data_IF_495854095664
#
_entry.id   IF_495854095664
#
_cell.length_a   1.000
_cell.length_b   1.000
_cell.length_c   1.000
_cell.angle_alpha   90.00
_cell.angle_beta   90.00
_cell.angle_gamma   90.00
#
_symmetry.space_group_name_H-M   'P 1'
#
loop_
_entity.id
_entity.type
_entity.pdbx_description
1 polymer ?
#
# COMPACT_ATOMS: atom_id res chain seq x y z
N UNK A 1 10.93 46.37 -43.12
CA UNK A 1 10.61 46.04 -41.35
C UNK A 1 9.90 45.57 -41.61
N UNK A 2 10.29 44.20 -40.69
CA UNK A 2 9.41 42.82 -40.18
C UNK A 2 8.75 43.17 -39.01
N UNK A 3 7.81 43.09 -38.67
CA UNK A 3 6.80 43.04 -37.78
C UNK A 3 6.45 41.55 -36.84
N UNK A 4 7.56 41.36 -35.83
CA UNK A 4 7.45 39.65 -35.33
C UNK A 4 6.72 39.83 -34.16
N UNK A 5 5.67 40.03 -33.88
CA UNK A 5 4.61 39.78 -32.68
C UNK A 5 4.67 38.84 -32.58
N UNK A 6 5.17 37.62 -31.88
CA UNK A 6 5.04 36.12 -31.43
C UNK A 6 3.88 36.54 -30.16
N UNK A 7 2.61 36.41 -30.38
CA UNK A 7 1.49 36.46 -29.30
C UNK A 7 1.11 35.01 -28.87
N UNK A 8 2.16 34.92 -27.38
CA UNK A 8 1.56 34.05 -26.55
C UNK A 8 0.43 33.51 -26.17
N UNK A 9 -0.46 32.95 -26.89
CA UNK A 9 -1.63 32.51 -26.85
C UNK A 9 -1.79 31.44 -25.63
N UNK A 10 -1.87 31.40 -24.31
CA UNK A 10 -2.50 30.55 -23.63
C UNK A 10 -3.56 29.61 -23.80
N UNK A 11 -3.72 28.69 -24.11
CA UNK A 11 -4.82 27.47 -24.49
C UNK A 11 -5.15 27.07 -22.63
N UNK A 12 -6.39 27.59 -22.76
CA UNK A 12 -7.28 26.95 -21.21
C UNK A 12 -8.45 25.93 -22.09
N UNK A 13 -8.03 24.47 -21.70
CA UNK A 13 -8.92 23.39 -21.44
C UNK A 13 -9.27 23.17 -20.53
N UNK A 14 -10.90 23.35 -21.08
CA UNK A 14 -11.84 23.34 -19.64
C UNK A 14 -12.50 22.30 -20.24
N UNK A 15 -11.98 20.76 -19.36
CA UNK A 15 -13.24 20.11 -19.41
C UNK A 15 -14.24 19.66 -18.23
N UNK A 16 -15.83 19.06 -18.96
CA UNK A 16 -16.62 19.17 -18.16
C UNK A 16 -16.79 18.18 -17.02
N UNK A 17 -17.50 18.32 -16.13
CA UNK A 17 -17.66 17.30 -15.06
C UNK A 17 -17.90 16.06 -15.69
N UNK A 18 -18.59 15.60 -16.66
CA UNK A 18 -19.24 14.80 -17.08
C UNK A 18 -17.55 13.91 -18.08
N UNK A 19 -16.77 14.87 -18.64
CA UNK A 19 -15.45 14.20 -19.23
C UNK A 19 -14.76 13.92 -18.00
N UNK A 20 -14.41 14.69 -17.12
CA UNK A 20 -13.42 14.14 -15.63
C UNK A 20 -13.72 12.63 -15.17
N UNK A 21 -15.81 12.82 -14.74
CA UNK A 21 -15.78 11.63 -14.39
C UNK A 21 -15.82 10.17 -15.20
N UNK A 22 -15.98 10.42 -16.58
CA UNK A 22 -15.72 9.17 -17.39
C UNK A 22 -14.04 8.80 -17.70
N UNK A 23 -13.39 9.83 -17.79
CA UNK A 23 -11.73 9.83 -17.62
C UNK A 23 -11.47 8.92 -16.65
N UNK A 24 -11.82 8.94 -14.92
CA UNK A 24 -11.65 8.64 -13.84
C UNK A 24 -12.22 7.27 -13.67
N UNK A 25 -12.97 7.30 -14.50
CA UNK A 25 -13.90 5.89 -14.68
C UNK A 25 -13.20 4.86 -15.32
N UNK A 26 -12.68 5.21 -16.23
CA UNK A 26 -12.02 4.50 -17.77
C UNK A 26 -10.24 3.91 -16.72
N UNK A 27 -9.79 5.20 -15.92
CA UNK A 27 -8.74 5.17 -15.23
C UNK A 27 -8.50 3.60 -13.67
N UNK A 28 -10.20 3.86 -13.43
CA UNK A 28 -10.54 2.73 -12.34
C UNK A 28 -10.71 1.44 -12.83
N UNK A 29 -11.46 1.27 -14.33
CA UNK A 29 -11.21 -0.07 -14.97
C UNK A 29 -9.85 -0.13 -15.35
N UNK A 30 -9.06 0.44 -15.83
CA UNK A 30 -7.60 0.30 -16.35
C UNK A 30 -7.09 -0.22 -15.25
N UNK A 31 -6.71 0.12 -13.61
CA UNK A 31 -6.49 -0.54 -12.64
C UNK A 31 -6.84 -1.72 -12.01
N UNK A 32 -8.64 -1.56 -12.20
CA UNK A 32 -9.10 -2.89 -11.31
C UNK A 32 -8.77 -4.33 -12.55
N UNK A 33 -8.21 -3.84 -13.63
CA UNK A 33 -7.79 -5.10 -14.54
C UNK A 33 -6.49 -5.72 -14.22
N UNK A 34 -6.03 -4.64 -13.92
CA UNK A 34 -4.16 -5.07 -13.53
C UNK A 34 -4.30 -5.18 -12.08
N UNK A 35 -5.57 -5.57 -11.48
CA UNK A 35 -5.24 -6.26 -10.15
C UNK A 35 -4.50 -4.80 -8.76
N UNK A 36 -4.78 -3.66 -9.37
CA UNK A 36 -4.36 -2.39 -8.34
C UNK A 36 -5.01 -1.11 -8.11
N UNK A 37 -5.77 -1.84 -7.43
CA UNK A 37 -7.19 -1.12 -6.72
C UNK A 37 -7.29 -1.73 -5.81
N UNK A 38 -7.93 -0.83 -4.02
CA UNK A 38 -7.89 -1.04 -3.18
C UNK A 38 -9.55 -1.75 -3.22
N UNK A 39 -9.64 -3.26 -1.97
CA UNK A 39 -10.87 -4.04 -2.78
C UNK A 39 -11.75 -3.72 -1.40
N UNK A 40 -11.14 -3.12 -0.04
CA UNK A 40 -11.96 -3.56 1.24
C UNK A 40 -12.31 -1.80 1.91
N UNK A 41 -13.18 -1.57 2.43
CA UNK A 41 -13.83 -0.46 3.09
C UNK A 41 -13.76 -0.54 4.42
N UNK A 42 -14.01 0.48 5.41
CA UNK A 42 -13.93 0.52 6.55
C UNK A 42 -15.56 -0.56 7.49
N UNK A 43 -16.25 -0.47 6.48
CA UNK A 43 -17.53 -1.46 6.45
C UNK A 43 -17.10 -2.97 6.23
N UNK A 44 -16.31 -3.41 5.56
CA UNK A 44 -15.64 -4.68 6.02
C UNK A 44 -15.48 -5.18 7.05
N UNK A 45 -14.65 -4.28 8.01
CA UNK A 45 -14.21 -4.73 9.65
C UNK A 45 -15.39 -5.12 10.35
N UNK A 46 -15.32 -6.51 10.26
CA UNK A 46 -16.37 -6.58 11.06
C UNK A 46 -16.00 -7.25 12.97
N UNK A 47 -16.72 -5.81 13.25
CA UNK A 47 -16.79 -5.83 15.05
C UNK A 47 -17.22 -4.65 15.95
N UNK A 48 -18.09 -5.11 16.99
CA UNK A 48 -18.55 -3.64 17.53
C UNK A 48 -17.92 -3.62 18.98
N UNK A 49 -16.82 -4.39 18.95
CA UNK A 49 -16.16 -3.68 20.83
C UNK A 49 -15.33 -2.49 20.52
N UNK A 50 -15.13 -2.00 21.77
CA UNK A 50 -14.44 -0.30 21.90
C UNK A 50 -13.15 -0.52 21.00
N UNK A 51 -12.47 -1.73 21.47
CA UNK A 51 -11.10 -1.11 20.64
C UNK A 51 -10.83 -1.74 19.14
N UNK A 52 -11.61 -2.56 18.37
CA UNK A 52 -11.64 -2.32 17.18
C UNK A 52 -12.57 -1.07 16.58
N UNK A 53 -13.32 -0.65 17.49
CA UNK A 53 -13.96 0.43 16.67
C UNK A 53 -13.13 2.06 16.76
N UNK A 54 -12.35 1.72 17.91
CA UNK A 54 -11.30 2.94 18.49
C UNK A 54 -10.19 3.10 17.29
N UNK A 55 -9.64 1.47 16.84
CA UNK A 55 -9.11 1.51 15.45
C UNK A 55 -9.17 1.85 14.28
N UNK A 56 -10.45 1.91 13.80
CA UNK A 56 -11.27 2.07 13.07
C UNK A 56 -11.29 3.87 13.07
N UNK A 57 -11.84 4.30 14.10
CA UNK A 57 -11.55 6.26 14.37
C UNK A 57 -10.32 6.33 13.71
N UNK A 58 -9.61 5.58 14.24
CA UNK A 58 -7.85 6.12 14.51
C UNK A 58 -7.24 6.00 12.37
N UNK A 59 -7.39 5.19 11.98
CA UNK A 59 -7.64 4.41 10.79
C UNK A 59 -8.24 5.74 9.71
N UNK A 60 -9.64 5.95 10.32
CA UNK A 60 -9.96 7.05 9.01
C UNK A 60 -9.45 8.60 9.70
N UNK A 61 -9.13 8.68 10.76
CA UNK A 61 -7.93 10.19 10.94
C UNK A 61 -6.66 9.98 10.13
N UNK A 62 -6.11 9.04 10.44
CA UNK A 62 -4.85 8.65 9.22
C UNK A 62 -5.26 8.45 7.92
N UNK A 63 -6.46 8.42 7.15
CA UNK A 63 -6.96 8.35 5.99
C UNK A 63 -6.55 9.91 5.54
N UNK A 64 -6.59 10.81 6.34
CA UNK A 64 -6.88 12.24 5.93
C UNK A 64 -5.35 12.83 5.56
N UNK A 65 -4.22 12.24 6.24
CA UNK A 65 -2.70 12.72 6.05
C UNK A 65 -2.44 11.72 5.47
N UNK A 66 -1.15 12.37 4.48
CA UNK A 66 -0.75 11.39 3.79
C UNK A 66 1.13 11.43 4.40
N UNK A 67 1.10 11.03 5.52
CA UNK A 67 2.00 10.24 6.17
C UNK A 67 1.98 8.55 6.09
N UNK A 68 3.37 7.72 6.10
CA UNK A 68 3.15 6.20 6.51
C UNK A 68 2.38 5.87 7.75
N UNK A 69 1.84 4.83 7.90
CA UNK A 69 1.40 4.13 8.30
C UNK A 69 1.86 2.84 8.86
N UNK A 70 2.06 2.36 10.11
CA UNK A 70 2.50 0.71 10.14
C UNK A 70 1.62 -0.04 11.16
N UNK A 71 1.05 -0.77 10.59
CA UNK A 71 -0.24 -1.51 11.10
C UNK A 71 0.68 -3.07 12.12
N UNK A 72 0.63 -2.80 13.28
CA UNK A 72 0.48 -4.18 13.88
C UNK A 72 -0.36 -4.88 14.35
N UNK A 73 0.26 -6.45 14.24
CA UNK A 73 -1.10 -7.34 15.09
C UNK A 73 -0.97 -8.75 14.39
N UNK A 74 -1.25 -9.66 15.20
CA UNK A 74 -1.20 -11.04 15.01
C UNK A 74 -1.22 -11.49 13.52
N UNK A 75 -1.14 -12.61 12.91
CA UNK A 75 -1.61 -12.94 11.80
C UNK A 75 -3.13 -13.53 11.84
N UNK A 76 -3.94 -12.76 10.55
CA UNK A 76 -5.33 -13.01 10.93
C UNK A 76 -6.26 -12.02 11.22
N UNK A 77 -5.89 -10.74 12.03
CA UNK A 77 -6.35 -9.99 12.96
C UNK A 77 -7.16 -8.94 11.77
N UNK A 78 -6.38 -8.89 10.60
CA UNK A 78 -7.23 -8.32 9.71
C UNK A 78 -6.42 -7.35 9.01
N UNK A 79 -5.38 -6.95 9.27
CA UNK A 79 -4.66 -6.05 8.93
C UNK A 79 -4.37 -5.30 7.27
N UNK A 80 -4.50 -6.34 6.45
CA UNK A 80 -4.93 -5.67 5.27
C UNK A 80 -6.22 -5.09 4.99
N UNK A 81 -7.32 -5.12 5.25
CA UNK A 81 -8.64 -4.42 5.78
C UNK A 81 -8.55 -3.39 5.73
N UNK A 82 -8.09 -2.92 7.33
CA UNK A 82 -7.10 -1.70 7.62
C UNK A 82 -6.31 -0.86 6.44
N UNK A 83 -5.60 -1.44 6.07
CA UNK A 83 -4.64 -1.24 4.84
C UNK A 83 -5.46 -0.49 3.63
N UNK A 84 -6.11 -1.62 2.97
CA UNK A 84 -7.15 -1.44 2.12
C UNK A 84 -8.23 -0.17 2.41
N UNK A 85 -8.80 0.04 3.22
CA UNK A 85 -9.86 0.65 4.17
C UNK A 85 -8.95 2.24 4.12
N UNK A 86 -8.27 2.73 4.39
CA UNK A 86 -7.05 3.50 4.75
C UNK A 86 -6.74 4.13 3.30
N UNK A 87 -6.64 3.21 2.04
CA UNK A 87 -6.40 4.24 0.91
C UNK A 87 -7.61 4.59 0.44
N UNK A 88 -8.64 3.63 0.61
CA UNK A 88 -10.21 4.35 -0.24
C UNK A 88 -10.81 4.97 0.71
N UNK A 89 -10.58 5.44 1.91
CA UNK A 89 -10.92 7.00 2.46
C UNK A 89 -9.87 8.09 2.25
N UNK A 90 -8.66 7.66 1.61
CA UNK A 90 -7.88 8.90 1.60
C UNK A 90 -7.71 9.87 -0.10
N UNK A 91 -6.96 10.72 0.29
CA UNK A 91 -6.76 11.55 -1.17
C UNK A 91 -6.70 10.90 -2.56
N UNK A 92 -5.93 10.11 -1.91
CA UNK A 92 -5.25 8.54 -3.54
C UNK A 92 -6.37 7.49 -3.88
N UNK A 93 -7.33 7.76 -2.79
CA UNK A 93 -8.27 6.85 -3.39
C UNK A 93 -8.66 6.12 -5.10
N UNK A 94 -8.49 6.86 -5.62
CA UNK A 94 -8.44 7.14 -6.98
C UNK A 94 -7.17 6.56 -7.94
N UNK A 95 -5.87 6.40 -7.11
CA UNK A 95 -4.94 6.09 -7.46
C UNK A 95 -4.79 4.81 -7.46
N UNK A 96 -3.10 4.34 -8.10
CA UNK A 96 -3.19 3.04 -7.77
C UNK A 96 -2.79 2.36 -6.48
N UNK A 97 -3.60 1.48 -5.98
CA UNK A 97 -3.22 0.44 -4.48
C UNK A 97 -2.18 -1.01 -5.28
N UNK A 98 -1.39 -0.90 -4.58
CA UNK A 98 -0.42 -2.30 -4.84
C UNK A 98 0.16 -2.56 -3.67
N UNK A 99 -0.83 -4.05 -3.57
CA UNK A 99 0.04 -5.07 -2.32
C UNK A 99 1.21 -5.63 -2.59
N UNK A 100 1.86 -5.95 -1.57
CA UNK A 100 3.21 -6.85 -1.49
C UNK A 100 3.01 -7.55 -0.25
N UNK A 101 3.27 -8.73 -0.43
CA UNK A 101 3.46 -9.68 0.86
C UNK A 101 5.36 -9.79 0.76
N UNK A 102 5.87 -9.47 1.92
CA UNK A 102 7.42 -9.58 1.45
C UNK A 102 7.82 -10.75 1.93
N UNK A 103 7.48 -11.54 3.20
CA UNK A 103 7.68 -13.20 3.44
C UNK A 103 7.02 -13.90 2.07
N UNK A 104 6.47 -13.57 1.19
CA UNK A 104 6.27 -14.54 0.37
C UNK A 104 6.97 -14.48 -1.06
N UNK A 105 8.31 -14.03 -0.92
CA UNK A 105 9.07 -13.68 -2.06
C UNK A 105 10.59 -13.81 -1.53
N UNK A 106 11.52 -14.91 -2.08
CA UNK A 106 13.06 -14.65 -1.80
C UNK A 106 13.43 -13.37 -2.10
N UNK A 107 14.78 -13.25 -1.48
CA UNK A 107 15.27 -11.76 -1.05
C UNK A 107 15.04 -11.14 -2.37
N UNK A 108 16.73 -11.94 -3.81
CA UNK A 108 16.92 -11.39 -5.26
C UNK A 108 15.21 -11.39 -5.66
N UNK A 109 14.25 -12.01 -5.58
CA UNK A 109 12.50 -11.60 -6.32
C UNK A 109 11.74 -10.50 -5.92
N UNK A 110 12.29 -10.63 -4.30
CA UNK A 110 11.33 -8.88 -3.59
C UNK A 110 12.53 -8.13 -3.87
N UNK A 111 13.62 -7.71 -4.27
CA UNK A 111 14.38 -6.85 -4.71
C UNK A 111 13.88 -6.35 -5.97
N UNK A 112 13.98 -7.23 -6.90
CA UNK A 112 13.50 -7.26 -8.60
C UNK A 112 11.83 -6.84 -8.24
N UNK A 113 11.24 -7.17 -7.33
CA UNK A 113 9.81 -6.77 -7.39
C UNK A 113 9.64 -4.93 -7.08
N UNK A 114 10.07 -4.94 -5.92
CA UNK A 114 9.97 -3.35 -5.37
C UNK A 114 10.72 -2.57 -6.13
N UNK A 115 11.36 -2.92 -6.57
CA UNK A 115 12.84 -1.70 -7.17
C UNK A 115 12.86 -1.75 -8.46
N UNK A 116 12.59 -2.82 -9.52
CA UNK A 116 13.01 -2.92 -11.11
C UNK A 116 13.98 -3.46 -11.20
N UNK A 117 14.43 -3.75 -12.68
CA UNK A 117 16.02 -3.72 -13.09
C UNK A 117 16.11 -3.83 -14.66
N UNK A 118 17.26 -3.35 -14.70
CA UNK A 118 17.51 -2.87 -16.50
C UNK A 118 18.01 -4.47 -16.83
N UNK A 119 17.81 -4.39 -18.53
CA UNK A 119 18.13 -5.10 -19.46
C UNK A 119 19.47 -6.07 -18.87
N UNK A 120 19.51 -7.36 -18.88
CA UNK A 120 20.99 -7.46 -18.23
C UNK A 120 21.48 -7.50 -16.99
N UNK A 121 20.79 -6.84 -16.17
CA UNK A 121 20.96 -6.19 -14.81
C UNK A 121 21.46 -7.76 -14.22
N UNK A 122 21.23 -9.22 -14.27
CA UNK A 122 21.83 -10.54 -13.94
C UNK A 122 20.89 -11.40 -14.38
N UNK A 123 21.98 -12.82 -14.47
CA UNK A 123 21.83 -13.98 -15.34
C UNK A 123 20.21 -14.71 -14.97
N UNK A 124 19.67 -14.36 -15.92
CA UNK A 124 18.06 -14.87 -16.56
C UNK A 124 17.25 -13.23 -16.53
N UNK A 125 17.82 -12.22 -16.39
CA UNK A 125 17.15 -11.01 -16.25
C UNK A 125 16.10 -10.76 -17.58
N UNK A 126 15.35 -10.11 -17.71
CA UNK A 126 14.66 -10.03 -19.56
C UNK A 126 15.32 -9.28 -19.85
N UNK A 127 15.30 -9.47 -21.35
CA UNK A 127 16.01 -8.79 -21.89
C UNK A 127 15.32 -6.50 -22.40
N UNK A 128 13.86 -7.16 -21.79
CA UNK A 128 13.52 -5.42 -21.82
C UNK A 128 13.52 -5.30 -20.16
N UNK A 129 14.36 -5.70 -19.29
CA UNK A 129 13.83 -4.74 -17.37
C UNK A 129 12.70 -4.83 -17.30
N UNK A 130 12.56 -4.84 -16.08
CA UNK A 130 11.21 -4.47 -15.17
C UNK A 130 11.20 -3.30 -14.58
N UNK A 131 10.01 -3.00 -14.51
CA UNK A 131 9.37 -1.99 -14.17
C UNK A 131 9.13 -2.46 -12.64
N UNK A 132 9.52 -1.38 -11.59
CA UNK A 132 9.22 -2.08 -9.56
C UNK A 132 8.08 -1.05 -9.45
N UNK A 133 7.48 -1.98 -8.82
CA UNK A 133 6.35 -1.91 -7.72
C UNK A 133 6.19 -0.44 -7.43
N UNK A 134 7.35 0.12 -6.57
CA UNK A 134 7.60 1.80 -6.67
C UNK A 134 7.65 2.41 -7.44
N UNK A 135 8.20 2.26 -8.81
CA UNK A 135 7.41 2.89 -10.07
C UNK A 135 6.08 2.69 -10.40
N UNK A 136 5.82 1.82 -10.70
CA UNK A 136 4.21 1.22 -11.08
C UNK A 136 3.40 2.19 -10.15
N UNK A 137 3.40 2.06 -8.69
CA UNK A 137 2.68 2.92 -7.82
C UNK A 137 2.36 4.37 -7.86
N UNK A 138 3.75 5.44 -8.50
CA UNK A 138 3.73 6.39 -8.68
C UNK A 138 2.11 7.06 -8.54
N UNK A 139 2.37 8.33 -7.15
CA UNK A 139 1.02 8.74 -6.67
C UNK A 139 0.31 7.96 -5.97
N UNK A 140 0.06 6.55 -6.27
CA UNK A 140 -0.34 5.56 -5.72
C UNK A 140 0.12 5.51 -4.08
N UNK A 141 -0.63 4.37 -3.41
CA UNK A 141 -0.49 3.84 -2.51
C UNK A 141 0.53 1.95 -2.24
N UNK A 142 1.62 2.02 -1.94
CA UNK A 142 1.85 0.43 -1.45
C UNK A 142 1.82 0.31 -0.43
N UNK A 143 1.15 -1.16 -0.53
CA UNK A 143 0.85 -1.86 1.21
C UNK A 143 1.76 -3.08 1.10
N UNK A 144 2.94 -2.53 2.20
CA UNK A 144 3.78 -4.02 2.45
C UNK A 144 3.72 -4.75 3.46
N UNK A 145 2.92 -5.73 3.44
CA UNK A 145 2.55 -7.10 4.23
C UNK A 145 4.07 -7.77 5.28
N UNK A 146 3.88 -8.01 5.92
CA UNK A 146 5.15 -8.64 6.57
C UNK A 146 6.32 -7.99 6.41
N UNK A 147 6.16 -6.12 6.64
CA UNK A 147 7.40 -5.63 6.99
C UNK A 147 8.95 -6.05 7.39
N UNK A 148 8.50 -6.92 8.78
CA UNK A 148 9.44 -7.27 9.27
C UNK A 148 10.52 -8.43 9.17
N UNK A 149 9.61 -8.89 7.49
CA UNK A 149 10.45 -9.94 7.37
C UNK A 149 11.39 -9.65 6.28
N UNK A 150 11.55 -8.26 5.83
CA UNK A 150 12.30 -7.52 4.71
C UNK A 150 13.51 -8.29 5.05
N UNK A 151 14.42 -8.88 4.50
CA UNK A 151 15.89 -8.88 4.42
C UNK A 151 16.67 -7.10 4.61
N UNK A 152 18.08 -7.26 5.40
CA UNK A 152 18.33 -6.38 5.99
C UNK A 152 19.20 -5.13 5.04
N UNK A 153 19.79 -5.83 3.80
CA UNK A 153 20.12 -5.63 2.73
C UNK A 153 19.38 -5.01 1.86
N UNK A 154 17.77 -4.87 1.93
CA UNK A 154 16.70 -4.28 0.94
C UNK A 154 16.31 -3.07 2.40
N UNK A 155 16.83 -3.31 3.31
CA UNK A 155 16.03 -2.19 4.34
C UNK A 155 16.57 -1.06 3.76
N UNK A 156 17.68 -1.06 3.66
CA UNK A 156 18.85 0.90 3.29
C UNK A 156 18.04 0.93 1.75
N UNK A 157 17.90 0.11 0.80
CA UNK A 157 16.85 0.84 0.12
C UNK A 157 15.47 1.40 0.15
N UNK A 158 14.89 0.63 0.80
CA UNK A 158 13.58 1.44 1.47
C UNK A 158 13.60 2.40 2.03
N UNK A 159 14.69 2.58 2.77
CA UNK A 159 14.81 3.47 3.67
C UNK A 159 14.73 4.92 3.08
N UNK A 160 15.63 5.25 1.90
CA UNK A 160 15.96 5.92 0.48
C UNK A 160 14.67 6.13 0.12
N UNK A 161 13.77 4.99 -0.18
CA UNK A 161 12.81 5.63 -1.08
C UNK A 161 11.89 6.53 0.14
N UNK A 162 11.62 6.13 1.41
CA UNK A 162 11.24 6.92 2.80
C UNK A 162 11.57 8.00 3.04
N UNK A 163 12.69 8.52 2.42
CA UNK A 163 13.32 9.75 2.89
C UNK A 163 13.28 10.82 1.72
N UNK A 164 14.13 9.85 0.32
CA UNK A 164 14.31 10.86 0.07
C UNK A 164 13.59 10.97 -1.50
N UNK A 165 12.79 9.97 -1.71
CA UNK A 165 11.32 9.58 -2.30
C UNK A 165 11.98 9.18 -3.58
N UNK A 166 13.07 8.15 -3.72
CA UNK A 166 13.70 8.40 -4.98
C UNK A 166 14.03 6.49 -4.95
N UNK A 167 14.22 6.01 -5.96
CA UNK A 167 14.59 4.30 -6.26
C UNK A 167 15.55 4.36 -7.61
N UNK A 168 16.30 3.36 -7.17
CA UNK A 168 17.50 3.08 -8.38
C UNK A 168 16.86 1.65 -8.81
N UNK A 169 16.48 1.35 -10.18
CA UNK A 169 16.65 -0.20 -10.64
C UNK A 169 17.78 -1.13 -10.36
N UNK A 170 17.93 -2.11 -10.24
CA UNK A 170 18.61 -3.23 -10.05
C UNK A 170 19.88 -3.12 -11.43
N UNK A 171 21.33 -2.40 -11.60
CA UNK A 171 21.97 -2.80 -12.21
C UNK A 171 21.89 -1.34 -13.02
N UNK A 172 21.04 -0.33 -12.25
CA UNK A 172 21.32 1.06 -12.93
C UNK A 172 22.03 2.48 -12.03
N UNK A 173 22.52 3.08 -12.24
CA UNK A 173 22.59 3.80 -11.84
C UNK A 173 22.16 5.26 -11.81
N UNK A 174 20.97 4.97 -12.50
CA UNK A 174 19.63 6.26 -12.75
C UNK A 174 18.90 6.53 -11.35
N UNK A 175 18.97 7.60 -10.98
CA UNK A 175 17.79 7.50 -9.99
C UNK A 175 16.66 8.34 -10.61
N UNK A 176 15.40 7.55 -10.33
CA UNK A 176 13.94 8.02 -10.68
C UNK A 176 13.20 8.90 -9.00
N UNK A 177 12.49 9.97 -8.97
CA UNK A 177 11.98 10.54 -8.51
C UNK A 177 10.66 9.72 -8.27
N UNK A 178 10.45 9.44 -7.23
CA UNK A 178 8.42 8.65 -6.95
C UNK A 178 8.08 9.55 -6.06
N UNK A 179 6.54 9.83 -5.92
CA UNK A 179 5.62 10.23 -5.13
C UNK A 179 4.43 9.00 -4.52
N UNK A 180 5.12 8.02 -3.66
CA UNK A 180 4.46 6.84 -2.80
C UNK A 180 3.61 7.14 -1.55
N UNK A 181 2.70 6.96 -1.57
CA UNK A 181 2.58 6.82 0.29
C UNK A 181 2.68 5.17 0.44
N UNK A 182 3.35 5.06 1.68
CA UNK A 182 3.56 3.73 2.07
C UNK A 182 2.59 3.46 3.41
N UNK A 183 1.84 1.93 3.68
CA UNK A 183 1.25 1.33 4.16
C UNK A 183 2.02 0.08 4.69
N UNK A 184 2.00 -0.37 5.83
CA UNK A 184 3.10 -1.25 5.81
C UNK A 184 2.29 -2.31 7.46
N UNK A 185 2.64 -3.39 7.05
CA UNK A 185 1.90 -4.02 8.00
C UNK A 185 2.86 -5.38 9.03
N UNK A 186 2.73 -5.56 10.29
CA UNK A 186 3.89 -7.11 10.47
C UNK A 186 2.86 -7.86 11.44
N UNK A 187 2.97 -8.90 11.80
CA UNK A 187 2.86 -10.03 13.32
C UNK A 187 4.12 -10.05 14.36
N UNK A 188 5.35 -9.04 13.81
CA UNK A 188 6.32 -9.62 14.44
C UNK A 188 7.14 -8.15 15.34
N UNK A 189 7.21 -8.48 16.62
CA UNK A 189 8.23 -7.54 17.47
C UNK A 189 9.12 -6.91 17.00
N UNK A 190 9.17 -5.96 16.16
CA UNK A 190 10.16 -5.06 15.39
C UNK A 190 11.22 -4.52 16.41
N UNK A 191 10.87 -4.25 17.35
CA UNK A 191 11.56 -3.52 18.43
C UNK A 191 12.83 -4.68 18.94
N UNK A 192 12.20 -5.94 18.94
CA UNK A 192 13.01 -6.95 19.28
C UNK A 192 14.44 -7.26 18.55
N UNK A 193 13.28 -7.26 17.24
CA UNK A 193 14.78 -7.08 15.64
C UNK A 193 15.01 -6.09 15.79
N UNK A 194 14.89 -5.49 16.08
CA UNK A 194 16.09 -4.16 16.11
C UNK A 194 16.97 -4.25 17.07
N UNK A 195 17.24 -5.05 18.64
CA UNK A 195 17.60 -5.64 19.28
C UNK A 195 19.06 -6.61 18.64
N UNK A 196 18.23 -7.28 18.40
CA UNK A 196 19.12 -8.72 17.78
C UNK A 196 19.37 -8.37 16.62
N UNK A 197 19.35 -6.68 15.84
CA UNK A 197 20.29 -6.59 14.65
C UNK A 197 20.23 -7.11 13.41
N UNK A 198 18.37 -7.60 13.44
CA UNK A 198 17.72 -7.92 11.99
C UNK A 198 17.02 -6.78 11.69
N UNK A 199 16.44 -5.88 12.56
CA UNK A 199 16.03 -4.33 11.59
C UNK A 199 16.66 -3.65 11.85
N UNK A 200 16.68 -2.58 10.89
CA UNK A 200 17.19 -1.27 10.97
C UNK A 200 16.42 -0.26 12.01
N UNK A 201 16.43 0.72 12.94
CA UNK A 201 15.92 1.40 13.70
C UNK A 201 15.70 2.43 12.77
N UNK A 202 16.55 2.97 11.91
CA UNK A 202 16.35 4.01 10.99
C UNK A 202 14.94 4.19 10.48
N UNK A 203 15.37 2.89 9.47
CA UNK A 203 14.00 2.40 9.07
C UNK A 203 12.99 2.30 9.62
N UNK A 204 13.04 1.24 10.97
CA UNK A 204 11.65 1.62 11.65
C UNK A 204 10.69 2.95 12.26
N UNK A 205 11.73 3.90 12.52
CA UNK A 205 11.53 5.83 13.14
C UNK A 205 10.73 6.16 11.71
N UNK A 206 10.96 5.59 10.11
CA UNK A 206 10.28 6.39 9.09
C UNK A 206 8.97 5.54 8.94
N UNK A 207 8.90 4.42 9.15
CA UNK A 207 7.45 3.52 9.03
C UNK A 207 6.99 3.97 9.58
N UNK A 208 7.33 4.10 11.12
CA UNK A 208 5.93 4.14 12.53
C UNK A 208 6.31 5.83 12.74
N UNK A 209 5.82 6.55 11.89
CA UNK A 209 5.16 7.83 11.74
C UNK A 209 3.54 7.58 12.14
N UNK A 210 2.79 7.06 12.17
CA UNK A 210 1.59 6.97 12.48
C UNK A 210 1.13 5.17 12.81
N UNK A 211 0.95 4.86 13.72
CA UNK A 211 0.76 3.36 14.11
C UNK A 211 -0.30 3.17 14.50
N UNK A 212 -0.65 2.09 14.36
CA UNK A 212 -2.13 0.81 14.26
C UNK A 212 -1.99 -0.28 14.94
N UNK A 213 -2.20 -0.75 16.56
CA UNK A 213 -2.45 -1.88 17.03
C UNK A 213 -3.78 -2.61 17.15
N UNK A 214 -3.77 -3.54 16.51
CA UNK A 214 -5.19 -4.52 16.32
C UNK A 214 -5.35 -5.61 16.95
N UNK A 215 -5.41 -5.64 17.90
CA UNK A 215 -5.37 -6.54 18.93
C UNK A 215 -6.04 -7.57 18.67
N UNK A 216 -5.65 -9.21 18.90
CA UNK A 216 -6.21 -10.59 18.44
C UNK A 216 -7.21 -10.53 19.23
N UNK A 217 -8.51 -11.63 18.17
CA UNK A 217 -9.62 -11.65 18.74
C UNK A 217 -9.54 -12.23 20.17
N UNK A 218 -9.30 -13.24 20.93
CA UNK A 218 -9.39 -12.98 22.18
C UNK A 218 -9.09 -11.92 23.03
N UNK A 219 -9.00 -11.00 22.75
CA UNK A 219 -8.73 -9.40 23.49
C UNK A 219 -9.87 -8.87 23.18
N UNK A 220 -10.37 -9.44 22.03
CA UNK A 220 -12.22 -8.44 21.61
C UNK A 220 -13.29 -9.41 21.42
N UNK A 221 -13.33 -10.26 22.65
CA UNK A 221 -14.38 -11.61 23.06
C UNK A 221 -15.85 -10.81 22.46
N UNK A 222 -16.00 -9.80 22.16
CA UNK A 222 -17.64 -9.34 22.08
C UNK A 222 -17.68 -9.50 20.55
N UNK A 223 -16.60 -9.08 19.81
CA UNK A 223 -16.79 -9.36 18.00
C UNK A 223 -16.85 -10.73 17.58
N UNK A 224 -16.90 -11.77 18.58
CA UNK A 224 -16.96 -13.02 18.05
C UNK A 224 -18.18 -13.15 17.03
N UNK A 225 -19.36 -13.17 17.85
CA UNK A 225 -20.62 -13.00 17.75
C UNK A 225 -21.16 -12.14 16.22
N UNK A 226 -20.32 -10.94 15.89
CA UNK A 226 -20.38 -10.64 14.73
C UNK A 226 -20.05 -10.89 13.86
N UNK A 227 -18.60 -11.73 14.09
CA UNK A 227 -18.16 -12.73 13.42
C UNK A 227 -18.65 -13.91 12.84
N UNK A 228 -19.34 -14.38 13.62
CA UNK A 228 -19.96 -15.49 13.35
C UNK A 228 -21.28 -15.55 12.56
N UNK A 229 -22.31 -14.41 12.83
CA UNK A 229 -23.23 -13.67 12.24
C UNK A 229 -23.04 -13.72 10.61
N UNK A 230 -22.07 -12.75 11.28
CA UNK A 230 -21.04 -12.41 9.58
C UNK A 230 -21.38 -13.19 8.23
N UNK A 231 -20.09 -14.83 8.86
CA UNK A 231 -19.89 -16.09 8.04
C UNK A 231 -20.91 -16.53 8.25
N UNK A 232 -22.23 -17.18 8.59
CA UNK A 232 -23.23 -17.95 9.16
C UNK A 232 -23.76 -17.63 7.68
N UNK A 233 -24.53 -16.05 7.63
CA UNK A 233 -25.08 -15.64 6.64
C UNK A 233 -24.75 -15.70 5.62
N UNK A 234 -23.12 -15.09 5.27
CA UNK A 234 -22.14 -15.07 3.89
C UNK A 234 -22.00 -17.27 3.32
N UNK A 235 -21.95 -17.80 4.29
CA UNK A 235 -21.73 -19.06 3.89
C UNK A 235 -23.25 -19.82 3.62
N UNK A 236 -24.34 -19.57 4.54
CA UNK A 236 -25.79 -19.54 3.81
C UNK A 236 -26.43 -19.44 2.28
N UNK A 237 -25.98 -17.92 2.38
CA UNK A 237 -26.16 -17.43 0.96
C UNK A 237 -25.18 -18.14 0.01
N UNK A 238 -24.03 -18.29 0.26
CA UNK A 238 -23.19 -19.01 -1.15
C UNK A 238 -23.46 -20.57 -1.08
N UNK A 239 -23.96 -21.26 -0.47
CA UNK A 239 -24.70 -22.67 -0.23
C UNK A 239 -26.21 -22.76 -0.92
N UNK A 240 -26.74 -21.59 -1.07
CA UNK A 240 -28.56 -21.97 -0.94
C UNK A 240 -29.21 -22.11 0.05
N UNK A 241 -28.71 -21.78 1.20
CA UNK A 241 -29.26 -22.34 2.19
C UNK A 241 -30.05 -21.07 3.48
N UNK A 242 -31.07 -21.75 3.71
CA UNK A 242 -31.30 -20.52 4.88
C UNK A 242 -30.94 -20.95 6.31
N UNK A 243 -30.23 -20.06 6.89
CA UNK A 243 -29.95 -20.27 8.40
C UNK A 243 -31.49 -19.61 9.07
#
# INVERSE_FOLDING_TARGET
ITDDSAGSGTIIITKSTEQIQETESKIRQGLSEQGLTAKYTFEDIIGSSPAILDNIKMARRYSRVDSNVLIMGETGTGKELFAHSIHQESSRRNEPFVALNCAALPENLLESELFGYEPGAFSGASKTGKIGLFELDHRGTIFLDEIGEVPISLQAKLLRVLQEREIRRVGSDRVKTIDVRVISATNINIEKQIEEGRFRSDLYYRLNLLDIVIPPLRERKEDVHDLVDFYLTRFACEMGKRI
#
